data_IF_385397676686
#
_entry.id   IF_385397676686
#
_cell.length_a   1.000
_cell.length_b   1.000
_cell.length_c   1.000
_cell.angle_alpha   90.00
_cell.angle_beta   90.00
_cell.angle_gamma   90.00
#
_symmetry.space_group_name_H-M   'P 1'
#
loop_
_entity.id
_entity.type
_entity.pdbx_description
1 polymer ?
#
# COMPACT_ATOMS: atom_id res chain seq x y z
N UNK A 1 20.25 -20.69 1.30
CA UNK A 1 20.08 -20.22 -0.09
C UNK A 1 19.33 -18.96 -0.19
N UNK A 2 18.23 -19.21 -0.04
CA UNK A 2 16.78 -18.02 0.42
C UNK A 2 17.15 -16.71 1.16
N UNK A 3 18.46 -16.85 2.34
CA UNK A 3 18.47 -15.56 2.38
C UNK A 3 20.17 -15.07 1.96
N UNK A 4 20.31 -15.48 1.07
CA UNK A 4 21.35 -15.20 0.35
C UNK A 4 20.82 -14.21 -0.92
N UNK A 5 19.66 -15.39 -1.45
CA UNK A 5 18.71 -14.13 -2.72
C UNK A 5 18.28 -12.94 -2.23
N UNK A 6 17.46 -12.88 -1.00
CA UNK A 6 16.76 -11.80 -0.09
C UNK A 6 18.18 -10.65 -0.12
N UNK A 7 18.97 -11.35 0.61
CA UNK A 7 20.25 -10.50 0.71
C UNK A 7 21.11 -9.57 -0.30
N UNK A 8 20.64 -10.49 -1.58
CA UNK A 8 21.09 -9.98 -3.25
C UNK A 8 20.43 -8.63 -3.17
N UNK A 9 18.95 -9.18 -3.54
CA UNK A 9 17.90 -8.57 -4.03
C UNK A 9 17.68 -7.15 -3.19
N UNK A 10 17.84 -7.14 -1.85
CA UNK A 10 17.83 -5.76 -1.40
C UNK A 10 19.00 -5.39 -1.13
N UNK A 11 20.21 -5.57 -1.61
CA UNK A 11 21.47 -5.13 -1.42
C UNK A 11 21.98 -5.50 0.30
N UNK A 12 22.12 -5.92 0.93
CA UNK A 12 22.45 -6.87 2.05
C UNK A 12 21.44 -5.64 2.94
N UNK A 13 20.38 -5.21 2.91
CA UNK A 13 19.74 -4.00 4.26
C UNK A 13 19.03 -5.63 4.95
N UNK A 14 18.47 -6.36 4.30
CA UNK A 14 17.85 -7.39 5.65
C UNK A 14 18.97 -7.67 6.02
N UNK A 15 20.56 -8.40 5.66
CA UNK A 15 21.50 -8.62 6.65
C UNK A 15 21.88 -8.17 7.77
N UNK A 16 21.78 -6.69 7.94
CA UNK A 16 22.11 -5.44 8.72
C UNK A 16 21.14 -4.95 9.55
N UNK A 17 19.62 -5.00 8.81
CA UNK A 17 18.18 -4.23 9.86
C UNK A 17 17.30 -5.53 10.38
N UNK A 18 17.35 -5.35 11.69
CA UNK A 18 16.78 -6.14 12.53
C UNK A 18 15.53 -6.16 12.40
N UNK A 19 14.90 -4.80 12.75
CA UNK A 19 13.40 -4.77 12.16
C UNK A 19 12.98 -5.12 10.83
N UNK A 20 13.80 -5.53 10.20
CA UNK A 20 13.52 -5.99 8.95
C UNK A 20 13.55 -7.74 8.46
N UNK A 21 14.80 -8.62 9.37
CA UNK A 21 14.58 -9.34 9.82
C UNK A 21 13.59 -9.87 10.58
N UNK A 22 13.29 -9.33 11.80
CA UNK A 22 11.69 -9.66 11.95
C UNK A 22 10.65 -9.60 11.26
N UNK A 23 10.02 -9.08 10.26
CA UNK A 23 9.39 -8.76 9.35
C UNK A 23 9.40 -10.39 8.74
N UNK A 24 10.46 -9.89 7.76
CA UNK A 24 10.31 -11.48 6.92
C UNK A 24 10.56 -12.67 7.94
N UNK A 25 10.65 -12.69 8.90
CA UNK A 25 10.74 -14.01 9.75
C UNK A 25 9.11 -14.54 10.13
N UNK A 26 8.61 -13.25 10.71
CA UNK A 26 7.29 -13.05 10.67
C UNK A 26 5.86 -13.69 10.01
N UNK A 27 6.67 -12.84 8.24
CA UNK A 27 6.21 -13.38 7.28
C UNK A 27 6.31 -14.94 6.70
N UNK A 28 7.58 -15.16 7.09
CA UNK A 28 7.85 -16.55 6.35
C UNK A 28 7.23 -17.77 7.61
N UNK A 29 6.39 -17.00 8.53
CA UNK A 29 5.77 -17.69 9.75
C UNK A 29 4.62 -18.03 9.75
N UNK A 30 3.70 -16.85 8.57
CA UNK A 30 2.42 -16.84 8.62
C UNK A 30 1.83 -17.98 7.84
N UNK A 31 0.51 -18.48 7.77
CA UNK A 31 -0.38 -19.22 7.26
C UNK A 31 -1.18 -18.55 5.80
N UNK A 32 -1.06 -17.10 6.15
CA UNK A 32 -1.53 -16.10 5.10
C UNK A 32 -1.03 -15.07 5.37
N UNK A 33 -0.77 -14.11 3.94
CA UNK A 33 -0.33 -13.09 3.93
C UNK A 33 -1.60 -12.15 3.75
N UNK A 34 -2.09 -11.18 4.13
CA UNK A 34 -3.18 -10.11 3.99
C UNK A 34 -2.18 -8.61 4.04
N UNK A 35 -2.60 -8.30 2.26
CA UNK A 35 -1.59 -6.95 1.54
C UNK A 35 -2.83 -6.15 1.90
N UNK A 36 -2.82 -4.73 2.89
CA UNK A 36 -3.56 -3.90 3.66
C UNK A 36 -4.02 -3.03 2.53
N UNK A 37 -5.22 -2.16 2.79
CA UNK A 37 -5.56 -0.99 2.40
C UNK A 37 -4.39 -0.22 2.35
N UNK A 38 -4.35 0.51 1.66
CA UNK A 38 -3.31 1.89 1.49
C UNK A 38 -3.54 2.83 0.66
N UNK A 39 -3.00 4.36 0.22
CA UNK A 39 -2.64 4.69 -1.21
C UNK A 39 -1.99 3.80 -2.21
N UNK A 40 -1.63 4.73 -3.00
CA UNK A 40 -1.19 4.22 -4.40
C UNK A 40 0.44 3.84 -3.77
N UNK A 41 0.74 3.16 -3.45
CA UNK A 41 2.11 2.75 -2.78
C UNK A 41 2.36 1.76 -3.44
N UNK A 42 1.90 1.22 -4.80
CA UNK A 42 2.73 0.24 -5.64
C UNK A 42 2.26 1.06 -6.76
N UNK A 43 3.44 1.54 -7.82
CA UNK A 43 3.49 2.94 -8.96
C UNK A 43 4.69 2.94 -9.27
N UNK A 44 4.89 3.01 -10.31
CA UNK A 44 6.40 4.02 -10.87
C UNK A 44 6.74 5.16 -10.38
N UNK A 45 5.97 6.23 -9.49
CA UNK A 45 6.18 7.46 -9.16
C UNK A 45 7.44 7.17 -7.33
N UNK A 46 7.55 6.41 -7.13
CA UNK A 46 8.49 5.74 -6.16
C UNK A 46 9.76 5.73 -6.68
N UNK A 47 10.60 6.03 -5.71
CA UNK A 47 12.32 5.15 -6.09
C UNK A 47 12.15 3.81 -5.73
N UNK A 48 12.69 3.11 -6.71
CA UNK A 48 13.05 1.54 -6.97
C UNK A 48 13.32 1.12 -5.23
N UNK A 49 13.57 1.68 -4.88
CA UNK A 49 14.34 1.13 -3.23
C UNK A 49 12.89 1.02 -2.00
N UNK A 50 12.32 2.59 -2.32
CA UNK A 50 11.28 2.36 -1.89
C UNK A 50 10.02 1.58 -2.38
N UNK A 51 9.78 1.02 -3.38
CA UNK A 51 8.74 0.17 -4.05
C UNK A 51 9.20 -1.22 -3.58
N UNK A 52 10.25 -1.52 -3.25
CA UNK A 52 11.17 -2.68 -2.80
C UNK A 52 10.74 -3.12 -1.51
N UNK A 53 10.93 -1.99 -0.45
CA UNK A 53 9.81 -2.24 0.81
C UNK A 53 8.49 -2.49 0.72
N UNK A 54 7.77 -1.54 -0.32
CA UNK A 54 6.15 -2.23 -0.36
C UNK A 54 5.79 -3.31 -1.12
N UNK A 55 7.12 -4.27 -1.87
CA UNK A 55 6.87 -5.34 -2.42
C UNK A 55 7.28 -6.24 -1.19
N UNK A 56 7.98 -6.21 -0.30
CA UNK A 56 8.76 -7.22 0.31
C UNK A 56 7.62 -8.45 0.73
N UNK A 57 6.19 -8.18 0.94
CA UNK A 57 5.65 -9.06 1.83
C UNK A 57 4.97 -10.20 -0.16
N UNK A 58 5.32 -9.45 -1.19
CA UNK A 58 4.75 -10.16 -2.45
C UNK A 58 6.06 -11.37 -2.65
N UNK A 59 7.44 -10.61 -2.42
CA UNK A 59 8.59 -11.18 -2.23
C UNK A 59 8.00 -12.29 -1.32
N UNK A 60 7.91 -12.42 0.04
CA UNK A 60 7.84 -13.22 0.98
C UNK A 60 7.05 -14.50 0.93
N UNK A 61 5.64 -13.95 0.48
CA UNK A 61 4.69 -14.62 -0.06
C UNK A 61 5.38 -15.88 -1.68
N UNK A 62 5.71 -15.24 -2.58
CA UNK A 62 6.18 -16.34 -3.43
C UNK A 62 7.50 -17.23 -2.83
N UNK A 63 8.23 -16.84 -2.48
CA UNK A 63 9.53 -17.68 -2.21
C UNK A 63 8.99 -18.67 -0.71
N UNK A 64 8.14 -18.18 0.08
CA UNK A 64 7.75 -19.61 1.18
C UNK A 64 6.50 -20.25 0.82
N UNK A 65 6.25 -19.99 -0.72
CA UNK A 65 4.74 -20.35 -0.97
C UNK A 65 3.55 -20.00 -0.14
N UNK A 66 3.54 -18.81 0.38
CA UNK A 66 2.51 -18.24 1.49
C UNK A 66 1.27 -17.93 0.39
N UNK A 67 -0.14 -18.17 0.95
CA UNK A 67 -1.12 -17.58 -0.01
C UNK A 67 -1.15 -16.06 0.27
N UNK A 68 -1.41 -15.13 -0.84
CA UNK A 68 -1.08 -13.43 -0.51
C UNK A 68 -2.87 -13.34 -1.38
N UNK A 69 -3.36 -12.20 -0.31
CA UNK A 69 -4.57 -11.34 -0.43
C UNK A 69 -3.99 -9.89 -0.86
N UNK A 70 -4.61 -9.31 -1.53
CA UNK A 70 -4.64 -7.76 -1.65
C UNK A 70 -6.32 -7.49 -1.41
N UNK A 71 -6.37 -6.80 -0.15
CA UNK A 71 -7.17 -6.19 0.84
C UNK A 71 -7.32 -4.41 -0.11
N UNK A 72 -7.53 -4.18 -1.14
CA UNK A 72 -8.26 -2.80 -1.48
C UNK A 72 -7.84 -1.44 -1.49
N UNK A 73 -6.24 -1.97 -1.88
CA UNK A 73 -5.52 -0.83 -2.74
C UNK A 73 -5.49 -0.03 -3.32
N UNK A 74 -5.25 1.69 -3.42
CA UNK A 74 -4.75 1.66 -5.12
C UNK A 74 -3.98 1.23 -5.21
N UNK A 75 -3.29 0.78 -6.97
CA UNK A 75 -2.29 0.43 -8.25
C UNK A 75 -2.09 1.58 -8.70
N UNK A 76 -0.96 1.72 -8.80
CA UNK A 76 -0.49 2.41 -10.20
C UNK A 76 -0.58 3.93 -9.99
N UNK A 77 -0.23 4.84 -10.72
CA UNK A 77 0.24 4.15 -12.05
C UNK A 77 1.46 3.80 -12.97
N UNK A 78 1.44 3.05 -13.63
CA UNK A 78 2.69 2.39 -14.23
C UNK A 78 3.25 2.98 -15.75
N UNK A 79 4.43 3.44 -15.72
CA UNK A 79 5.31 3.91 -16.38
C UNK A 79 5.43 2.81 -17.75
N UNK A 80 4.71 2.91 -18.93
CA UNK A 80 5.11 1.93 -19.96
C UNK A 80 6.19 1.73 -20.68
N UNK A 81 7.36 2.72 -20.19
CA UNK A 81 8.85 2.99 -21.00
C UNK A 81 9.70 2.28 -20.27
N UNK A 82 8.88 1.80 -18.59
CA UNK A 82 9.87 1.17 -17.53
C UNK A 82 9.26 -0.39 -17.66
N UNK A 83 9.91 -1.26 -18.85
CA UNK A 83 9.84 -2.94 -18.37
C UNK A 83 10.06 -3.15 -17.05
N UNK A 84 9.28 -2.97 -15.96
CA UNK A 84 9.27 -3.63 -14.50
C UNK A 84 8.85 -4.93 -14.93
N UNK A 85 9.71 -5.90 -15.08
CA UNK A 85 9.02 -7.47 -15.51
C UNK A 85 9.34 -7.85 -13.90
N UNK A 86 10.36 -7.45 -12.75
CA UNK A 86 10.26 -8.37 -11.32
C UNK A 86 8.81 -7.59 -10.81
N UNK A 87 8.03 -6.21 -11.45
CA UNK A 87 7.20 -6.03 -10.50
C UNK A 87 5.82 -6.86 -11.09
N UNK A 88 5.56 -7.28 -12.42
CA UNK A 88 4.77 -7.86 -13.02
C UNK A 88 5.12 -9.29 -12.34
N UNK A 89 5.86 -9.93 -12.48
CA UNK A 89 6.14 -11.54 -11.69
C UNK A 89 5.52 -11.11 -10.61
N UNK A 90 5.70 -10.36 -9.38
CA UNK A 90 5.40 -10.21 -8.28
C UNK A 90 4.16 -9.69 -8.02
N UNK A 91 3.35 -8.98 -9.13
CA UNK A 91 1.80 -8.55 -8.92
C UNK A 91 0.79 -9.93 -9.59
N UNK A 92 1.34 -10.69 -10.11
CA UNK A 92 0.93 -12.42 -10.28
C UNK A 92 0.77 -13.10 -9.17
N UNK A 93 1.48 -12.70 -8.01
CA UNK A 93 1.68 -13.75 -6.89
C UNK A 93 0.65 -13.69 -6.23
N UNK A 94 -0.23 -12.82 -6.22
CA UNK A 94 -1.65 -13.01 -5.09
C UNK A 94 -2.88 -13.72 -5.84
N UNK A 95 -3.56 -14.45 -4.83
CA UNK A 95 -4.58 -15.63 -5.70
C UNK A 95 -5.70 -14.50 -5.29
N UNK A 96 -5.90 -13.65 -4.80
CA UNK A 96 -7.22 -12.54 -4.92
C UNK A 96 -6.72 -11.19 -4.65
N UNK A 97 -6.84 -10.55 -5.65
CA UNK A 97 -6.30 -8.71 -5.54
C UNK A 97 -7.88 -8.15 -5.63
N UNK A 98 -8.09 -7.86 -4.45
CA UNK A 98 -8.89 -6.64 -4.16
C UNK A 98 -8.29 -5.19 -4.60
N UNK A 99 -8.95 -4.47 -5.91
CA UNK A 99 -8.82 -3.00 -5.74
C UNK A 99 -10.00 -2.22 -5.61
N UNK A 100 -9.58 -1.22 -4.76
CA UNK A 100 -10.92 0.05 -4.26
C UNK A 100 -11.25 0.64 -5.83
N UNK A 101 -10.82 1.01 -6.73
CA UNK A 101 -11.40 1.64 -8.02
C UNK A 101 -10.76 1.13 -8.86
N UNK A 102 -11.89 0.98 -9.98
CA UNK A 102 -11.79 1.21 -11.60
C UNK A 102 -10.11 1.51 -12.30
N UNK A 103 -9.99 2.14 -12.03
CA UNK A 103 -8.82 3.04 -12.65
C UNK A 103 -7.18 1.79 -12.20
N UNK A 104 -7.37 1.63 -10.92
CA UNK A 104 -6.27 0.71 -10.53
C UNK A 104 -6.72 -0.70 -11.33
N UNK A 105 -7.72 -0.88 -11.40
CA UNK A 105 -8.08 -2.06 -12.11
C UNK A 105 -7.54 -2.09 -14.21
N UNK A 106 -7.70 -0.98 -14.47
CA UNK A 106 -6.87 -0.86 -15.46
C UNK A 106 -5.70 -0.70 -15.64
N UNK A 107 -5.13 0.10 -14.41
CA UNK A 107 -3.46 0.09 -14.78
C UNK A 107 -2.88 -1.63 -14.53
N UNK A 108 -3.48 -2.28 -13.93
CA UNK A 108 -3.06 -3.72 -13.78
C UNK A 108 -3.60 -4.45 -14.82
N UNK A 109 -4.61 -4.09 -15.65
CA UNK A 109 -4.99 -4.73 -16.93
C UNK A 109 -3.74 -4.18 -18.02
N UNK A 110 -3.49 -3.34 -17.77
CA UNK A 110 -2.52 -2.15 -19.17
C UNK A 110 -1.07 -2.96 -19.10
N UNK A 111 -0.43 -3.50 -18.01
CA UNK A 111 0.48 -4.18 -17.57
C UNK A 111 0.36 -5.46 -17.66
N UNK A 112 -0.57 -6.14 -18.26
CA UNK A 112 -0.96 -7.54 -18.37
C UNK A 112 -1.88 -8.33 -17.09
N UNK A 113 -1.93 -8.18 -15.86
CA UNK A 113 -2.86 -8.88 -14.85
C UNK A 113 -4.29 -8.53 -15.30
N UNK A 114 -4.89 -9.54 -15.49
CA UNK A 114 -6.03 -9.43 -15.67
C UNK A 114 -6.88 -10.87 -14.47
N UNK A 115 -6.20 -11.91 -14.49
CA UNK A 115 -6.52 -12.92 -13.47
C UNK A 115 -7.34 -12.53 -11.81
N UNK A 116 -8.00 -12.79 -11.58
CA UNK A 116 -8.55 -12.82 -10.04
C UNK A 116 -8.41 -11.20 -9.35
N UNK A 117 -8.58 -10.13 -10.44
CA UNK A 117 -8.50 -8.61 -9.93
C UNK A 117 -10.29 -8.36 -9.76
N UNK A 118 -10.68 -8.10 -8.47
CA UNK A 118 -12.23 -7.29 -8.33
C UNK A 118 -11.54 -6.02 -8.08
N UNK A 119 -12.94 -5.29 -8.32
CA UNK A 119 -12.88 -3.77 -7.52
C UNK A 119 -14.01 -3.86 -6.47
N UNK A 120 -13.58 -3.28 -5.79
CA UNK A 120 -13.97 -3.24 -4.09
C UNK A 120 -14.56 -1.59 -3.86
N UNK A 121 -15.00 -1.63 -2.40
CA UNK A 121 -14.77 -0.17 -1.65
C UNK A 121 -13.88 -0.02 -0.92
N UNK A 122 -13.14 1.34 -0.12
CA UNK A 122 -11.74 1.40 0.09
C UNK A 122 -12.67 -0.02 1.72
N UNK A 123 -11.86 0.31 2.15
CA UNK A 123 -11.89 -0.79 3.78
C UNK A 123 -12.04 0.44 4.74
N UNK A 124 -12.16 1.63 4.40
CA UNK A 124 -12.17 2.66 5.26
C UNK A 124 -13.73 2.90 5.90
N UNK A 125 -14.99 2.17 4.67
CA UNK A 125 -15.71 2.59 4.88
C UNK A 125 -16.64 0.96 5.20
N UNK A 126 -15.93 0.31 5.57
CA UNK A 126 -16.43 -0.92 6.69
C UNK A 126 -16.76 -0.85 8.08
N UNK A 127 -15.57 0.05 8.61
CA UNK A 127 -15.51 0.51 9.93
C UNK A 127 -16.92 1.59 10.38
N UNK A 128 -17.37 0.70 11.47
CA UNK A 128 -18.12 1.46 12.18
C UNK A 128 -17.77 2.20 12.89
N UNK A 129 -18.32 3.78 12.98
CA UNK A 129 -17.42 5.08 13.71
C UNK A 129 -17.59 5.17 15.18
N UNK A 130 -18.99 4.21 15.44
CA UNK A 130 -19.04 4.35 16.83
C UNK A 130 -18.04 3.55 17.49
N UNK A 131 -17.78 2.84 17.63
CA UNK A 131 -17.00 1.93 18.00
C UNK A 131 -15.33 2.22 18.04
N UNK A 132 -15.59 3.53 17.01
CA UNK A 132 -13.61 3.82 17.04
C UNK A 132 -13.75 5.09 18.03
N UNK A 133 -14.68 5.71 18.78
CA UNK A 133 -14.70 6.86 19.32
C UNK A 133 -13.91 6.55 20.74
N UNK A 134 -13.03 6.53 20.98
CA UNK A 134 -12.01 6.64 22.34
C UNK A 134 -12.78 7.97 23.43
N UNK A 135 -12.79 7.25 24.49
CA UNK A 135 -13.91 8.51 25.94
C UNK A 135 -12.96 9.88 25.49
N UNK A 136 -11.83 9.81 25.72
CA UNK A 136 -10.19 10.66 25.79
C UNK A 136 -10.33 11.65 24.49
N UNK A 137 -10.33 10.95 23.36
CA UNK A 137 -10.69 12.04 21.95
C UNK A 137 -12.15 12.97 22.28
N UNK A 138 -13.25 12.67 22.82
CA UNK A 138 -14.61 12.82 22.63
C UNK A 138 -14.54 14.01 23.37
N UNK A 139 -13.72 14.40 24.58
CA UNK A 139 -13.67 15.52 24.79
C UNK A 139 -13.52 16.78 23.39
N UNK A 140 -12.58 16.61 22.85
CA UNK A 140 -11.38 17.12 21.95
C UNK A 140 -12.66 17.24 20.64
N UNK A 141 -13.43 16.07 20.56
CA UNK A 141 -14.39 16.61 19.34
C UNK A 141 -15.55 16.78 20.01
N UNK A 142 -16.39 17.09 20.89
CA UNK A 142 -17.15 17.94 21.81
C UNK A 142 -16.78 19.33 21.71
N UNK A 143 -15.62 20.02 21.70
CA UNK A 143 -15.04 21.14 21.06
C UNK A 143 -15.42 21.37 20.02
N UNK A 144 -14.79 20.81 19.10
CA UNK A 144 -14.48 20.89 17.81
C UNK A 144 -16.14 20.71 17.30
N UNK A 145 -17.01 19.96 17.88
CA UNK A 145 -18.63 20.06 16.88
C UNK A 145 -19.26 21.30 17.77
N UNK A 146 -18.67 21.54 18.73
CA UNK A 146 -19.81 22.71 19.39
C UNK A 146 -19.22 24.04 18.71
N UNK A 147 -17.67 24.41 17.96
CA UNK A 147 -17.35 25.27 17.23
C UNK A 147 -18.18 25.32 15.71
N UNK A 148 -18.07 24.05 15.33
CA UNK A 148 -18.54 24.18 13.73
C UNK A 148 -20.35 23.61 13.66
N UNK A 149 -20.80 23.34 14.78
CA UNK A 149 -22.25 23.58 14.76
C UNK A 149 -22.80 25.35 14.94
N UNK A 150 -21.92 26.20 14.84
CA UNK A 150 -22.22 27.98 15.20
C UNK A 150 -22.26 28.11 14.28
N UNK A 151 -21.84 27.33 12.65
CA UNK A 151 -21.85 27.68 11.48
C UNK A 151 -23.27 27.44 10.37
N UNK A 152 -23.25 27.55 9.42
CA UNK A 152 -23.90 27.54 8.70
C UNK A 152 -23.60 26.49 7.48
N UNK A 153 -22.30 26.76 7.25
CA UNK A 153 -21.66 25.99 6.48
C UNK A 153 -20.45 25.77 6.98
N UNK A 154 -19.58 24.59 6.51
CA UNK A 154 -18.16 23.94 6.82
C UNK A 154 -17.81 23.18 5.76
N UNK A 155 -16.43 23.87 5.11
CA UNK A 155 -15.16 23.48 4.37
C UNK A 155 -14.47 22.63 4.52
N UNK A 156 -14.55 21.40 5.02
CA UNK A 156 -13.01 20.77 6.05
C UNK A 156 -11.98 20.50 4.26
N UNK A 157 -11.06 21.49 4.61
CA UNK A 157 -9.44 21.02 3.90
C UNK A 157 -8.40 20.45 4.69
N UNK A 158 -7.99 19.38 3.91
CA UNK A 158 -6.71 18.52 4.08
C UNK A 158 -5.70 18.61 3.16
N UNK A 159 -4.94 19.29 3.95
CA UNK A 159 -3.63 19.36 3.44
C UNK A 159 -2.28 18.54 3.23
N UNK A 160 -1.65 17.95 2.23
CA UNK A 160 -0.84 17.09 2.53
C UNK A 160 0.49 16.86 1.03
N UNK A 161 1.42 17.63 2.00
CA UNK A 161 2.65 17.23 1.25
C UNK A 161 3.30 16.62 0.70
N UNK A 162 3.21 16.92 -0.56
CA UNK A 162 3.73 15.52 -1.74
C UNK A 162 5.20 15.79 -2.18
N UNK A 163 6.06 16.55 -1.41
CA UNK A 163 7.57 16.84 -1.55
C UNK A 163 8.09 15.13 -1.42
N UNK A 164 7.80 14.39 -0.66
CA UNK A 164 8.25 12.71 -0.47
C UNK A 164 7.88 11.98 -2.14
N UNK A 165 7.32 12.53 -2.83
CA UNK A 165 6.68 12.32 -4.62
C UNK A 165 7.54 12.52 -5.38
N UNK A 166 8.31 11.27 -5.66
CA UNK A 166 9.48 11.95 -6.87
C UNK A 166 8.95 12.53 -7.83
N UNK A 167 8.17 12.45 -8.50
CA UNK A 167 7.25 13.51 -9.66
C UNK A 167 6.62 14.38 -9.38
N UNK A 168 5.90 14.45 -8.26
CA UNK A 168 5.40 16.09 -7.82
C UNK A 168 6.53 17.01 -7.35
N UNK A 169 6.89 16.41 -6.51
CA UNK A 169 8.36 17.34 -5.57
C UNK A 169 8.86 17.55 -6.28
N UNK A 170 9.65 17.65 -7.38
CA UNK A 170 10.49 18.01 -8.59
C UNK A 170 10.64 18.90 -9.52
N UNK A 171 9.07 18.46 -10.01
CA UNK A 171 8.65 19.23 -11.08
C UNK A 171 7.72 20.77 -10.87
N UNK A 172 7.13 21.04 -10.07
CA UNK A 172 5.90 22.07 -9.19
C UNK A 172 6.81 22.76 -8.25
N UNK A 173 8.10 23.07 -8.15
CA UNK A 173 8.40 24.55 -7.38
C UNK A 173 8.10 24.59 -5.89
N UNK A 174 7.32 24.00 -5.31
CA UNK A 174 6.63 24.28 -4.33
C UNK A 174 7.65 24.04 -3.13
#
# INVERSE_FOLDING_TARGET
IWDIWLSSITRGAIGKNKTLKKIVKTLKESDLIVYGPGGSVINDRFYWRKQMEYLLPFICAKLFNIPLYIAAPSIGPFDEDKPNWIRKWLLKTPEIMCVREEISKKYLKDIGIHKNVEVTIDSAFLNDIDILINQKKLEKYIKLRKFISSYEKIIGITITDFRWHVKYGKDEGL
#
